data_IF_574372009506
#
_entry.id   IF_574372009506
#
_cell.length_a   1.000
_cell.length_b   1.000
_cell.length_c   1.000
_cell.angle_alpha   90.00
_cell.angle_beta   90.00
_cell.angle_gamma   90.00
#
_symmetry.space_group_name_H-M   'P 1'
#
loop_
_entity.id
_entity.type
_entity.pdbx_description
1 polymer ?
#
# COMPACT_ATOMS: atom_id res chain seq x y z
N UNK A 1 -13.89 2.53 -7.43
CA UNK A 1 -12.52 1.96 -6.77
C UNK A 1 -11.68 2.92 -6.84
N UNK A 2 -10.57 2.38 -5.92
CA UNK A 2 -9.88 3.42 -5.96
C UNK A 2 -8.26 2.40 -6.61
N UNK A 3 -6.82 3.19 -7.16
CA UNK A 3 -5.78 2.10 -7.44
C UNK A 3 -4.86 2.82 -6.75
N UNK A 4 -4.29 2.01 -5.73
CA UNK A 4 -3.11 2.32 -4.72
C UNK A 4 -1.86 1.68 -5.31
N UNK A 5 -0.79 2.40 -5.11
CA UNK A 5 0.67 2.47 -5.46
C UNK A 5 1.44 2.56 -4.83
N UNK A 6 2.76 1.74 -4.53
CA UNK A 6 4.04 1.52 -3.73
C UNK A 6 5.12 2.05 -4.47
N UNK A 7 5.35 3.65 -5.06
CA UNK A 7 5.97 3.92 -5.77
C UNK A 7 7.25 4.88 -5.37
N UNK A 8 8.53 5.16 -5.31
CA UNK A 8 9.57 3.58 -5.94
C UNK A 8 9.33 2.96 -4.42
N UNK A 9 8.85 1.46 -4.54
CA UNK A 9 9.00 0.87 -3.12
C UNK A 9 10.62 0.76 -2.63
N UNK A 10 11.04 0.69 -3.53
CA UNK A 10 12.65 0.90 -2.99
C UNK A 10 12.64 1.72 -2.15
N UNK A 11 12.39 3.10 -1.76
CA UNK A 11 12.52 3.78 -0.79
C UNK A 11 11.67 3.65 0.46
N UNK A 12 10.99 2.38 0.79
CA UNK A 12 10.32 1.87 1.74
C UNK A 12 11.63 1.75 3.01
N UNK A 13 11.04 2.36 4.17
CA UNK A 13 12.39 2.03 5.75
C UNK A 13 11.46 1.18 6.10
N UNK A 14 10.79 0.55 5.62
CA UNK A 14 10.01 -0.56 6.90
C UNK A 14 9.59 -0.13 8.21
N UNK A 15 9.19 1.26 8.28
CA UNK A 15 8.82 1.83 9.31
C UNK A 15 7.03 0.86 10.16
N UNK A 16 6.61 0.50 9.05
CA UNK A 16 5.49 0.02 9.26
C UNK A 16 3.91 0.92 9.69
N UNK A 17 4.30 2.02 9.25
CA UNK A 17 3.29 2.41 9.30
C UNK A 17 1.67 2.43 8.77
N UNK A 18 1.78 2.28 7.50
CA UNK A 18 0.87 2.31 6.34
C UNK A 18 -0.14 0.49 6.81
N UNK A 19 0.80 -0.53 7.26
CA UNK A 19 0.03 -2.02 8.05
C UNK A 19 -0.72 -1.21 9.18
N UNK A 20 0.16 -0.60 10.00
CA UNK A 20 -0.41 -0.39 11.10
C UNK A 20 -2.01 1.01 10.91
N UNK A 21 -2.07 1.18 9.78
CA UNK A 21 -2.94 2.70 9.65
C UNK A 21 -4.01 1.47 8.95
N UNK A 22 -3.56 0.79 7.82
CA UNK A 22 -4.53 0.26 6.66
C UNK A 22 -4.23 -0.95 6.72
N UNK A 23 -3.66 -2.17 7.61
CA UNK A 23 -4.22 -3.38 7.85
C UNK A 23 -4.31 -4.49 6.59
N UNK A 24 -5.70 -4.14 6.44
CA UNK A 24 -6.62 -4.73 5.23
C UNK A 24 -5.75 -4.67 4.09
N UNK A 25 -4.92 -3.48 3.53
CA UNK A 25 -4.39 -2.99 2.34
C UNK A 25 -3.35 -3.21 1.96
N UNK A 26 -2.23 -3.07 3.06
CA UNK A 26 -1.05 -3.34 3.23
C UNK A 26 -0.27 -4.31 3.98
N UNK A 27 0.75 -5.29 3.99
CA UNK A 27 1.33 -6.08 4.50
C UNK A 27 2.65 -6.04 4.32
N UNK A 28 3.81 -6.50 5.74
CA UNK A 28 4.77 -6.38 5.62
C UNK A 28 5.53 -7.76 5.00
N UNK A 29 6.58 -7.55 3.60
CA UNK A 29 7.30 -8.93 2.45
C UNK A 29 7.46 -9.61 3.70
N UNK A 30 7.84 -11.06 3.66
CA UNK A 30 8.84 -11.70 4.82
C UNK A 30 9.63 -12.09 3.55
N UNK A 31 9.74 -11.73 2.37
CA UNK A 31 11.09 -11.80 1.34
C UNK A 31 12.31 -10.69 1.77
N UNK A 32 11.74 -9.29 1.98
CA UNK A 32 12.68 -8.02 1.84
C UNK A 32 12.33 -7.62 3.01
N UNK A 33 11.57 -7.79 3.91
CA UNK A 33 10.57 -6.70 4.77
C UNK A 33 9.89 -5.34 4.57
N UNK A 34 9.89 -4.46 3.74
CA UNK A 34 8.86 -3.55 2.88
C UNK A 34 8.07 -3.95 2.68
N UNK A 35 7.30 -2.41 2.87
CA UNK A 35 5.60 -2.99 2.47
C UNK A 35 5.48 -3.11 1.16
N UNK A 36 4.02 -4.01 1.15
CA UNK A 36 3.88 -4.05 -0.13
C UNK A 36 1.84 -4.65 -0.15
N UNK A 37 1.19 -4.57 -1.29
CA UNK A 37 -0.03 -4.54 -1.54
C UNK A 37 -0.64 -6.03 -0.72
N UNK A 38 -1.89 -6.13 -0.46
CA UNK A 38 -2.03 -7.66 0.38
C UNK A 38 -2.70 -8.47 -0.87
N UNK A 39 -2.18 -9.64 -1.49
CA UNK A 39 -2.20 -10.42 -2.56
C UNK A 39 -3.75 -10.22 -2.86
N UNK A 40 -5.03 -10.11 -1.54
CA UNK A 40 -5.95 -9.92 -2.28
C UNK A 40 -6.17 -9.16 -3.34
N UNK A 41 -5.83 -7.71 -3.30
CA UNK A 41 -6.45 -6.74 -4.06
C UNK A 41 -5.21 -6.27 -5.05
N UNK A 42 -4.42 -6.90 -5.14
CA UNK A 42 -3.29 -7.08 -6.46
C UNK A 42 -3.90 -7.36 -7.81
N UNK A 43 -3.92 -6.40 -8.56
CA UNK A 43 -4.81 -6.66 -9.73
C UNK A 43 -4.04 -8.14 -10.60
N UNK A 44 -2.26 -7.80 -10.31
CA UNK A 44 -1.86 -8.62 -11.02
C UNK A 44 -0.76 -9.78 -9.81
N UNK A 45 -1.06 -10.86 -9.82
CA UNK A 45 -0.10 -11.56 -8.90
C UNK A 45 1.29 -10.80 -8.58
N UNK A 46 1.80 -11.18 -9.72
CA UNK A 46 3.26 -10.41 -9.96
C UNK A 46 3.20 -9.71 -9.33
N UNK A 47 2.63 -8.39 -9.46
CA UNK A 47 2.67 -7.03 -9.01
C UNK A 47 2.12 -6.72 -7.47
N UNK A 48 3.47 -6.69 -7.07
CA UNK A 48 3.39 -6.31 -5.31
C UNK A 48 3.16 -4.81 -4.69
N UNK A 49 3.36 -4.16 -5.61
CA UNK A 49 3.01 -2.61 -5.87
C UNK A 49 1.66 -2.06 -6.05
N UNK A 50 0.95 -2.73 -6.79
CA UNK A 50 0.41 -2.53 -6.77
C UNK A 50 -1.08 -3.35 -7.22
N UNK A 51 -2.25 -1.98 -6.33
CA UNK A 51 -4.00 -2.67 -6.31
C UNK A 51 -5.05 -1.78 -6.72
N UNK A 52 -6.04 -2.37 -6.38
CA UNK A 52 -7.27 -2.20 -6.50
C UNK A 52 -8.28 -2.48 -5.49
N UNK A 53 -8.97 -1.39 -4.70
CA UNK A 53 -9.18 -1.23 -3.55
C UNK A 53 -10.97 -0.83 -3.55
N UNK A 54 -11.76 -1.69 -2.75
CA UNK A 54 -13.06 -0.55 -2.71
C UNK A 54 -13.36 1.19 -1.98
N UNK A 55 -14.06 1.50 -2.14
CA UNK A 55 -13.75 3.15 -2.15
C UNK A 55 -14.46 3.25 -0.35
N UNK A 56 -15.22 2.25 0.04
CA UNK A 56 -15.16 2.18 1.30
C UNK A 56 -13.27 2.27 2.47
N UNK A 57 -12.02 1.68 1.43
CA UNK A 57 -10.64 1.47 2.48
C UNK A 57 -10.38 3.14 2.19
N UNK A 58 -11.14 4.31 1.40
CA UNK A 58 -10.61 5.00 0.86
C UNK A 58 -9.82 5.67 2.58
N UNK A 59 -10.15 5.93 3.34
CA UNK A 59 -9.73 7.07 4.65
C UNK A 59 -8.73 6.14 5.13
N UNK A 60 -8.22 5.23 5.16
CA UNK A 60 -7.18 4.36 5.65
C UNK A 60 -6.22 4.46 4.45
N UNK A 61 -6.77 4.11 3.88
CA UNK A 61 -5.34 3.91 2.74
C UNK A 61 -4.70 5.64 2.38
N UNK A 62 -5.65 6.87 2.50
CA UNK A 62 -5.44 8.34 2.42
C UNK A 62 -3.97 8.46 3.51
N UNK A 63 -4.86 7.87 4.97
CA UNK A 63 -4.02 8.15 6.47
C UNK A 63 -2.70 7.46 6.27
N UNK A 64 -2.67 6.20 5.78
CA UNK A 64 -1.44 5.52 5.31
C UNK A 64 -0.77 6.24 4.32
N UNK A 65 -1.17 6.48 3.53
CA UNK A 65 -0.10 7.54 2.17
C UNK A 65 -0.02 9.01 3.17
N UNK A 66 -0.66 9.79 3.98
CA UNK A 66 -0.43 10.84 4.52
C UNK A 66 0.40 10.66 5.68
N UNK A 67 1.00 9.48 6.23
CA UNK A 67 1.64 8.62 6.99
C UNK A 67 2.89 8.16 6.90
N UNK A 68 2.91 8.20 5.16
CA UNK A 68 4.78 7.55 4.55
C UNK A 68 5.58 8.63 4.92
N UNK A 69 6.65 8.53 5.42
CA UNK A 69 7.68 9.25 6.01
C UNK A 69 8.54 9.71 4.17
N UNK A 70 8.29 8.21 3.63
CA UNK A 70 9.05 8.88 2.24
C UNK A 70 8.18 9.14 1.02
N UNK A 71 7.10 9.21 1.36
CA UNK A 71 5.61 9.86 0.16
C UNK A 71 5.58 8.83 -0.63
N UNK A 72 6.09 7.86 -0.66
CA UNK A 72 5.81 6.47 -1.74
C UNK A 72 4.68 5.47 -2.03
N UNK A 73 3.51 6.03 -0.80
CA UNK A 73 2.27 5.71 -1.11
C UNK A 73 1.64 6.50 -2.01
N UNK A 74 0.48 6.04 -2.92
CA UNK A 74 -0.61 6.95 -3.63
C UNK A 74 -1.65 5.94 -3.93
N UNK A 75 -2.59 7.03 -3.30
CA UNK A 75 -4.01 6.47 -3.71
C UNK A 75 -5.00 7.80 -4.61
N UNK A 76 -5.42 6.97 -6.09
CA UNK A 76 -5.66 7.78 -7.22
C UNK A 76 -7.30 6.89 -7.56
N UNK A 77 -8.51 7.93 -8.02
CA UNK A 77 -9.34 6.67 -8.89
C UNK A 77 -8.92 5.91 -9.38
N UNK A 78 -9.26 4.99 -9.87
CA UNK A 78 -9.18 3.89 -10.92
C UNK A 78 -10.10 4.05 -11.90
#
# INVERSE_FOLDING_TARGET
MLKVSIDPRDNCIADMVCVSLCGDVFEMSDVDGKSQIIAKWRTDPNDINHGQIPDDMKDCADAAAQSCPTSIIHVEPA
#
